data_IF_456894302875
#
_entry.id   IF_456894302875
#
_cell.length_a   1.000
_cell.length_b   1.000
_cell.length_c   1.000
_cell.angle_alpha   90.00
_cell.angle_beta   90.00
_cell.angle_gamma   90.00
#
_symmetry.space_group_name_H-M   'P 1'
#
loop_
_entity.id
_entity.type
_entity.pdbx_description
1 polymer ?
#
# COMPACT_ATOMS: atom_id res chain seq x y z
N UNK A 1 -15.02 0.57 3.23
CA UNK A 1 -15.53 -0.20 3.55
C UNK A 1 -15.23 -0.93 4.70
N UNK A 2 -16.00 -1.87 5.24
CA UNK A 2 -15.18 -3.09 6.42
C UNK A 2 -14.37 -4.28 5.35
N UNK A 3 -13.38 -4.72 6.00
CA UNK A 3 -12.84 -5.87 5.54
C UNK A 3 -13.21 -6.97 5.39
N UNK A 4 -14.15 -7.21 5.86
CA UNK A 4 -14.88 -8.55 5.86
C UNK A 4 -15.60 -8.29 4.67
N UNK A 5 -16.21 -7.36 4.50
CA UNK A 5 -16.96 -7.09 2.93
C UNK A 5 -16.01 -7.09 1.79
N UNK A 6 -14.91 -7.02 1.80
CA UNK A 6 -13.93 -7.05 0.61
C UNK A 6 -13.51 -8.36 0.46
N UNK A 7 -12.98 -9.26 1.78
CA UNK A 7 -13.00 -10.29 1.82
C UNK A 7 -14.00 -11.35 1.37
N UNK A 8 -15.05 -10.64 1.43
CA UNK A 8 -16.14 -12.15 1.10
C UNK A 8 -16.25 -12.11 -0.67
N UNK A 9 -16.01 -10.89 -1.08
CA UNK A 9 -15.54 -10.98 -2.84
C UNK A 9 -15.02 -11.96 -3.03
N UNK A 10 -15.43 -12.52 -4.44
CA UNK A 10 -14.81 -13.57 -5.02
C UNK A 10 -14.49 -13.23 -6.40
N UNK A 11 -13.15 -13.90 -6.55
CA UNK A 11 -11.90 -12.91 -7.47
C UNK A 11 -12.57 -13.44 -9.04
N UNK A 12 -13.38 -15.03 -8.89
CA UNK A 12 -13.22 -15.39 -9.98
C UNK A 12 -14.89 -15.70 -10.48
N UNK A 13 -15.69 -14.93 -9.78
CA UNK A 13 -17.15 -13.84 -10.35
C UNK A 13 -16.76 -12.93 -10.91
N UNK A 14 -15.92 -11.98 -10.56
CA UNK A 14 -15.75 -11.06 -10.79
C UNK A 14 -15.34 -10.62 -12.37
N UNK A 15 -15.88 -9.62 -13.09
CA UNK A 15 -15.95 -9.61 -14.77
C UNK A 15 -14.58 -8.96 -14.89
N UNK A 16 -13.78 -9.14 -16.00
CA UNK A 16 -12.56 -8.69 -16.72
C UNK A 16 -13.44 -7.16 -17.16
N UNK A 17 -12.41 -6.29 -16.47
CA UNK A 17 -12.75 -4.72 -16.47
C UNK A 17 -11.69 -4.24 -17.93
N UNK A 18 -12.39 -4.23 -19.39
CA UNK A 18 -11.19 -3.50 -19.94
C UNK A 18 -11.25 -1.86 -19.87
N UNK A 19 -9.93 -1.73 -18.90
CA UNK A 19 -9.50 -0.73 -18.49
C UNK A 19 -7.77 -0.64 -18.55
N UNK A 20 -6.90 0.73 -18.98
CA UNK A 20 -5.50 0.74 -19.23
C UNK A 20 -5.66 2.15 -18.63
N UNK A 21 -5.19 2.12 -17.44
CA UNK A 21 -4.63 3.20 -16.36
C UNK A 21 -3.52 3.93 -17.32
N UNK A 22 -3.78 5.43 -17.49
CA UNK A 22 -3.13 6.67 -17.99
C UNK A 22 -1.47 6.35 -17.96
N UNK A 23 -0.88 6.07 -16.36
CA UNK A 23 0.43 5.28 -16.04
C UNK A 23 0.72 3.91 -17.10
N UNK A 24 0.04 3.31 -17.56
CA UNK A 24 0.52 1.76 -17.77
C UNK A 24 0.04 1.94 -19.34
N UNK A 25 -0.22 3.34 -20.03
CA UNK A 25 -0.78 3.30 -21.45
C UNK A 25 0.45 2.84 -22.24
N UNK A 26 2.11 3.71 -22.27
CA UNK A 26 3.21 3.16 -22.83
C UNK A 26 3.76 1.63 -22.18
N UNK A 27 3.18 1.01 -21.14
CA UNK A 27 3.61 0.08 -20.99
C UNK A 27 3.17 -1.32 -22.12
N UNK A 28 4.28 -2.37 -22.21
CA UNK A 28 3.58 -3.58 -22.86
C UNK A 28 2.43 -4.67 -22.57
N UNK A 29 1.22 -4.95 -22.93
CA UNK A 29 -0.01 -5.03 -22.46
C UNK A 29 0.21 -6.45 -21.43
N UNK A 30 1.34 -7.35 -21.09
CA UNK A 30 1.79 -8.33 -19.96
C UNK A 30 2.23 -7.43 -19.27
N UNK A 31 2.68 -6.05 -18.72
CA UNK A 31 2.96 -5.25 -17.75
C UNK A 31 2.27 -4.65 -17.32
N UNK A 32 0.92 -4.37 -18.00
CA UNK A 32 -0.11 -3.09 -17.77
C UNK A 32 -0.68 -4.05 -16.48
N UNK A 33 -1.80 -3.22 -15.60
CA UNK A 33 -2.35 -3.54 -14.38
C UNK A 33 -3.82 -4.12 -14.99
N UNK A 34 -4.41 -5.10 -14.95
CA UNK A 34 -5.66 -5.89 -15.32
C UNK A 34 -6.40 -5.43 -14.13
N UNK A 35 -7.68 -5.25 -14.22
CA UNK A 35 -9.07 -4.66 -13.66
C UNK A 35 -9.84 -5.63 -13.80
N UNK A 36 -10.48 -5.84 -12.01
CA UNK A 36 -11.94 -6.96 -12.35
C UNK A 36 -12.56 -6.46 -11.37
N UNK A 37 -13.98 -6.24 -11.67
CA UNK A 37 -14.88 -5.71 -11.14
C UNK A 37 -16.57 -6.82 -10.97
N UNK A 38 -17.31 -6.37 -9.86
CA UNK A 38 -18.29 -6.98 -9.38
C UNK A 38 -19.15 -5.63 -8.61
N UNK A 39 -20.30 -5.85 -9.14
CA UNK A 39 -21.51 -5.18 -8.82
C UNK A 39 -22.01 -5.31 -7.54
N UNK A 40 -22.67 -3.99 -6.81
CA UNK A 40 -23.22 -4.75 -5.67
C UNK A 40 -23.55 -3.44 -4.92
N UNK A 41 -24.58 -3.44 -3.93
CA UNK A 41 -24.99 -2.52 -3.07
C UNK A 41 -24.67 -2.48 -1.40
N UNK A 42 -24.56 -0.84 -1.07
CA UNK A 42 -23.49 -1.42 -0.08
C UNK A 42 -24.78 0.22 0.61
N UNK A 43 -25.40 -0.55 2.12
CA UNK A 43 -25.97 0.53 2.86
C UNK A 43 -24.89 0.90 3.99
N UNK A 44 -25.47 2.93 3.85
CA UNK A 44 -24.89 3.88 4.77
C UNK A 44 -25.96 4.07 5.44
N UNK A 45 -25.41 4.30 6.78
CA UNK A 45 -26.34 4.27 7.85
C UNK A 45 -26.05 6.45 7.59
N UNK A 46 -26.95 7.10 7.80
CA UNK A 46 -26.88 8.92 8.44
C UNK A 46 -25.76 8.66 9.63
N UNK A 47 -25.49 10.01 9.37
CA UNK A 47 -24.55 10.24 10.74
C UNK A 47 -24.85 10.40 12.18
N UNK A 48 -25.98 10.41 12.10
CA UNK A 48 -27.54 10.01 13.44
C UNK A 48 -28.36 8.60 13.38
N UNK A 49 -27.95 8.16 14.72
CA UNK A 49 -28.58 6.91 14.83
C UNK A 49 -30.51 6.96 14.35
N UNK A 50 -31.18 8.03 14.29
CA UNK A 50 -32.74 7.89 13.36
C UNK A 50 -32.62 8.67 12.30
N UNK A 51 -31.28 9.03 11.35
CA UNK A 51 -31.41 8.65 10.37
C UNK A 51 -31.57 7.59 9.50
N UNK A 52 -32.63 7.90 8.46
CA UNK A 52 -32.50 6.12 7.62
C UNK A 52 -31.35 6.18 6.46
N UNK A 53 -31.46 4.84 6.60
CA UNK A 53 -29.73 4.10 6.23
C UNK A 53 -30.48 4.64 4.42
N UNK A 54 -29.10 4.59 3.60
CA UNK A 54 -29.24 5.11 2.29
C UNK A 54 -28.48 3.74 1.38
N UNK A 55 -29.29 3.31 0.82
CA UNK A 55 -28.78 2.29 -0.20
C UNK A 55 -28.18 2.75 -1.63
N UNK A 56 -26.86 2.57 -1.57
CA UNK A 56 -25.17 3.10 -2.74
C UNK A 56 -25.26 2.05 -3.43
N UNK A 57 -25.68 2.50 -4.86
CA UNK A 57 -24.91 1.18 -5.61
C UNK A 57 -23.50 1.15 -5.57
N UNK A 58 -22.59 0.12 -5.17
CA UNK A 58 -21.16 0.11 -5.32
C UNK A 58 -20.63 -0.74 -6.15
N UNK A 59 -19.61 -0.51 -6.73
CA UNK A 59 -18.28 -1.04 -7.67
C UNK A 59 -17.08 -1.44 -6.61
N UNK A 60 -16.77 -3.06 -6.77
CA UNK A 60 -15.99 -3.55 -5.99
C UNK A 60 -14.83 -3.46 -7.30
N UNK A 61 -13.94 -3.64 -7.14
CA UNK A 61 -12.74 -3.35 -7.82
C UNK A 61 -11.64 -4.08 -7.49
N UNK A 62 -11.41 -5.23 -7.94
CA UNK A 62 -9.95 -5.78 -7.65
C UNK A 62 -9.04 -5.04 -8.63
N UNK A 63 -7.52 -4.87 -8.16
CA UNK A 63 -6.37 -4.29 -9.30
C UNK A 63 -5.23 -5.28 -8.85
N UNK A 64 -4.87 -5.86 -10.05
CA UNK A 64 -3.51 -6.49 -9.67
C UNK A 64 -2.53 -5.79 -9.30
N UNK A 65 -2.39 -4.90 -9.42
CA UNK A 65 -1.06 -3.86 -9.37
C UNK A 65 -1.15 -3.49 -7.68
N UNK A 66 -2.77 -3.45 -7.65
CA UNK A 66 -2.77 -2.94 -6.05
C UNK A 66 -2.61 -4.08 -5.14
N UNK A 67 -2.86 -5.29 -5.28
CA UNK A 67 -2.49 -6.64 -5.28
C UNK A 67 -1.52 -7.28 -4.92
N UNK A 68 -0.34 -6.96 -5.92
CA UNK A 68 0.81 -7.08 -5.99
C UNK A 68 2.01 -6.08 -5.01
N UNK A 69 1.42 -4.87 -4.89
CA UNK A 69 1.98 -3.78 -4.00
C UNK A 69 1.55 -4.03 -2.18
N UNK A 70 0.59 -4.62 -2.08
CA UNK A 70 -0.17 -5.09 -0.96
C UNK A 70 0.59 -6.40 -0.21
N UNK A 71 0.91 -7.50 -1.41
CA UNK A 71 1.33 -8.35 -1.00
C UNK A 71 3.31 -8.06 -0.52
N UNK A 72 3.58 -7.31 -1.43
CA UNK A 72 4.97 -6.86 -0.98
C UNK A 72 5.37 -5.97 -0.29
N UNK A 73 4.28 -4.60 0.20
CA UNK A 73 4.39 -4.12 1.20
C UNK A 73 4.27 -4.81 2.99
N UNK A 74 3.42 -5.96 2.49
CA UNK A 74 3.23 -7.28 4.10
C UNK A 74 4.59 -7.75 3.88
N UNK A 75 5.18 -8.69 2.97
CA UNK A 75 6.41 -8.91 3.14
C UNK A 75 7.35 -8.39 3.68
N UNK A 76 7.61 -7.41 3.51
CA UNK A 76 9.07 -6.45 3.72
C UNK A 76 8.65 -6.09 4.71
N UNK A 77 7.08 -6.13 5.75
CA UNK A 77 7.10 -5.39 6.62
C UNK A 77 7.17 -6.72 7.55
N UNK A 78 6.99 -8.21 7.41
CA UNK A 78 6.06 -8.78 8.19
C UNK A 78 8.29 -9.71 8.01
N UNK A 79 9.07 -9.11 6.93
CA UNK A 79 10.50 -9.62 7.11
C UNK A 79 11.09 -8.94 7.88
N UNK A 80 11.27 -7.79 8.15
CA UNK A 80 11.50 -6.63 9.68
C UNK A 80 10.84 -7.37 10.51
N UNK A 81 10.01 -7.74 10.93
CA UNK A 81 9.45 -7.90 12.06
C UNK A 81 10.27 -8.85 12.74
N UNK A 82 10.32 -10.31 12.06
CA UNK A 82 11.10 -11.15 12.09
C UNK A 82 12.99 -11.15 12.30
N UNK A 83 13.02 -10.42 11.53
CA UNK A 83 14.62 -10.01 11.73
C UNK A 83 14.90 -9.60 13.15
N UNK A 84 13.97 -8.69 13.70
CA UNK A 84 13.76 -7.65 15.15
C UNK A 84 13.65 -8.70 15.90
N UNK A 85 12.68 -10.13 15.92
CA UNK A 85 12.14 -10.94 16.66
C UNK A 85 12.71 -12.29 17.15
N UNK A 86 13.54 -12.22 15.49
CA UNK A 86 14.56 -13.55 15.68
C UNK A 86 15.60 -12.82 17.11
N UNK A 87 16.26 -12.01 16.70
CA UNK A 87 17.51 -10.89 17.55
C UNK A 87 17.46 -11.12 19.20
N UNK A 88 15.70 -10.54 18.80
CA UNK A 88 14.99 -10.87 20.59
C UNK A 88 15.31 -12.23 21.22
N UNK A 89 14.47 -13.55 20.18
CA UNK A 89 15.08 -14.70 20.93
C UNK A 89 15.89 -15.74 21.18
N UNK A 90 17.28 -14.61 20.38
CA UNK A 90 18.77 -15.04 20.58
C UNK A 90 18.92 -14.15 21.76
N UNK A 91 18.61 -13.46 22.10
CA UNK A 91 18.97 -12.24 22.89
C UNK A 91 18.43 -12.53 24.23
N UNK A 92 17.35 -13.55 24.66
CA UNK A 92 16.68 -13.38 25.89
C UNK A 92 17.33 -14.56 26.81
N UNK A 93 17.21 -13.95 27.94
CA UNK A 93 18.44 -15.09 28.35
C UNK A 93 19.80 -14.85 28.90
N UNK A 94 20.13 -14.77 27.39
CA UNK A 94 22.05 -14.06 27.65
C UNK A 94 21.95 -12.57 27.64
N UNK A 95 21.90 -11.96 26.93
CA UNK A 95 21.94 -10.65 27.45
C UNK A 95 21.26 -9.66 28.37
N UNK A 96 22.71 -8.88 28.66
CA UNK A 96 22.32 -8.23 30.02
C UNK A 96 20.90 -7.75 30.57
N UNK A 97 20.22 -6.55 29.34
CA UNK A 97 18.83 -5.93 29.05
C UNK A 97 18.34 -7.27 29.18
N UNK A 98 18.09 -8.00 28.61
CA UNK A 98 16.96 -9.07 28.45
C UNK A 98 16.94 -10.55 29.58
N UNK A 99 17.59 -10.14 30.89
CA UNK A 99 17.99 -10.89 31.93
C UNK A 99 16.35 -11.31 32.40
N UNK A 100 15.46 -10.69 32.46
CA UNK A 100 14.17 -10.61 33.07
C UNK A 100 13.37 -10.97 31.62
N UNK A 101 11.60 -11.61 32.16
CA UNK A 101 10.94 -12.01 31.42
C UNK A 101 10.10 -10.55 30.94
N UNK A 102 10.25 -9.99 32.31
CA UNK A 102 9.78 -8.42 31.91
C UNK A 102 10.72 -7.73 31.19
N UNK A 103 11.41 -7.08 30.80
CA UNK A 103 12.11 -6.93 29.92
C UNK A 103 12.09 -7.35 28.31
N UNK A 104 12.16 -8.64 28.35
CA UNK A 104 11.76 -9.41 26.93
C UNK A 104 10.51 -8.92 26.63
N UNK A 105 9.11 -9.14 27.62
CA UNK A 105 8.01 -8.73 27.31
C UNK A 105 7.78 -7.01 26.61
N UNK A 106 8.45 -6.43 27.80
CA UNK A 106 8.35 -4.84 26.89
C UNK A 106 8.82 -4.81 25.57
N UNK A 107 10.28 -5.33 25.22
CA UNK A 107 10.82 -5.42 24.35
C UNK A 107 10.10 -5.95 22.94
N UNK A 108 9.24 -7.06 23.28
CA UNK A 108 8.39 -7.75 22.69
C UNK A 108 7.31 -7.04 21.49
N UNK A 109 6.73 -5.80 22.89
CA UNK A 109 5.50 -4.91 22.89
C UNK A 109 5.79 -4.08 21.83
N UNK A 110 6.82 -3.33 22.12
CA UNK A 110 7.68 -2.29 21.62
C UNK A 110 8.25 -2.80 19.83
N UNK A 111 8.60 -3.64 19.79
CA UNK A 111 8.65 -4.68 18.41
C UNK A 111 7.82 -4.70 17.71
N UNK A 112 6.33 -5.41 17.97
CA UNK A 112 4.76 -5.64 17.82
C UNK A 112 4.47 -4.42 17.34
N UNK A 113 4.31 -3.16 18.03
CA UNK A 113 3.90 -2.40 17.75
C UNK A 113 4.63 -1.57 16.86
N UNK A 114 5.88 -1.61 16.46
CA UNK A 114 7.12 -1.09 15.75
C UNK A 114 6.87 -1.38 14.43
N UNK A 115 6.40 -2.06 14.24
CA UNK A 115 6.30 -3.00 12.83
C UNK A 115 4.79 -3.46 12.80
N UNK A 116 4.08 -2.49 13.47
CA UNK A 116 2.23 -2.90 13.62
C UNK A 116 1.89 -4.32 12.90
N UNK A 117 2.55 -5.63 13.94
CA UNK A 117 2.56 -6.74 13.63
C UNK A 117 1.56 -7.47 15.06
N UNK A 118 0.59 -6.71 15.43
CA UNK A 118 0.09 -6.81 16.91
C UNK A 118 -1.16 -8.12 16.59
N UNK A 119 -1.46 -7.66 15.43
CA UNK A 119 -2.54 -8.63 14.72
C UNK A 119 -2.38 -9.60 14.42
N UNK A 120 -1.07 -9.84 13.95
CA UNK A 120 -0.55 -11.17 13.65
C UNK A 120 0.45 -12.05 14.47
N UNK A 121 0.85 -11.47 15.34
CA UNK A 121 1.70 -11.95 16.30
C UNK A 121 1.44 -12.92 17.55
N UNK A 122 1.75 -13.98 17.14
CA UNK A 122 1.02 -15.40 18.22
C UNK A 122 2.72 -15.21 19.05
N UNK A 123 2.89 -15.04 20.81
CA UNK A 123 4.10 -14.87 21.08
C UNK A 123 3.90 -15.47 22.48
N UNK A 124 4.99 -16.25 23.29
CA UNK A 124 4.64 -16.67 24.42
C UNK A 124 6.05 -16.94 25.26
N UNK A 125 6.03 -16.60 26.45
CA UNK A 125 7.60 -16.40 27.21
C UNK A 125 7.25 -17.39 28.29
N UNK A 126 8.16 -18.19 28.52
CA UNK A 126 8.85 -18.88 29.39
C UNK A 126 9.95 -18.40 30.14
N UNK A 127 9.85 -19.33 31.38
CA UNK A 127 11.03 -19.06 32.52
C UNK A 127 11.77 -20.54 32.83
N UNK A 128 12.50 -20.35 32.05
CA UNK A 128 13.72 -22.00 32.14
C UNK A 128 13.69 -22.29 33.94
N UNK A 129 12.40 -23.31 34.83
CA UNK A 129 12.74 -23.41 36.24
C UNK A 129 14.35 -23.95 36.68
N UNK A 130 15.12 -24.20 35.98
CA UNK A 130 16.55 -24.44 35.99
C UNK A 130 17.47 -23.09 36.33
N UNK A 131 17.12 -22.71 35.07
CA UNK A 131 18.64 -21.52 34.99
C UNK A 131 17.58 -20.11 34.88
N UNK A 132 16.29 -20.21 35.46
CA UNK A 132 15.77 -18.83 35.62
C UNK A 132 15.84 -17.77 34.81
N UNK A 133 16.71 -18.30 33.35
CA UNK A 133 16.30 -17.69 32.06
C UNK A 133 15.10 -17.37 31.51
N UNK A 134 14.75 -16.14 30.89
CA UNK A 134 13.64 -16.19 29.98
C UNK A 134 13.89 -16.93 28.20
N UNK A 135 13.06 -17.25 28.50
CA UNK A 135 12.84 -17.65 26.94
C UNK A 135 11.37 -17.44 26.33
N UNK A 136 11.25 -16.78 24.76
CA UNK A 136 10.67 -16.48 24.03
C UNK A 136 10.53 -17.36 22.44
N UNK A 137 9.74 -17.77 22.50
CA UNK A 137 8.93 -18.41 21.30
C UNK A 137 7.86 -18.00 20.88
N UNK A 138 7.69 -17.21 19.58
CA UNK A 138 7.11 -16.61 18.17
C UNK A 138 6.58 -17.18 16.98
N UNK A 139 5.41 -17.04 16.34
CA UNK A 139 5.12 -17.54 15.19
C UNK A 139 4.17 -16.25 14.64
N UNK A 140 3.78 -16.51 13.26
CA UNK A 140 3.12 -15.52 12.89
C UNK A 140 1.42 -16.41 12.67
N UNK A 141 1.05 -15.88 12.97
CA UNK A 141 -0.84 -16.92 12.85
C UNK A 141 -0.93 -16.74 11.19
N UNK A 142 -0.80 -17.77 10.53
CA UNK A 142 -1.35 -17.57 9.04
C UNK A 142 -2.73 -17.80 8.76
N UNK A 143 -3.48 -17.44 9.51
CA UNK A 143 -5.45 -17.82 9.25
C UNK A 143 -5.56 -16.39 9.67
N UNK A 144 -4.93 -14.90 10.29
CA UNK A 144 -4.79 -13.49 10.48
C UNK A 144 -4.45 -13.18 9.24
N UNK A 145 -3.11 -13.57 8.29
CA UNK A 145 -2.36 -13.23 7.32
C UNK A 145 -3.07 -13.69 5.97
N UNK A 146 -4.04 -14.47 5.64
CA UNK A 146 -4.82 -15.01 4.99
C UNK A 146 -6.01 -14.44 4.54
N UNK A 147 -6.78 -14.13 5.97
CA UNK A 147 -8.05 -13.06 6.38
C UNK A 147 -7.50 -11.61 5.51
N UNK A 148 -6.00 -10.96 6.06
CA UNK A 148 -5.71 -9.60 5.64
C UNK A 148 -5.54 -9.84 3.68
N UNK A 149 -4.86 -10.81 3.45
CA UNK A 149 -4.63 -11.20 1.85
C UNK A 149 -6.02 -11.24 1.40
N UNK A 150 -6.94 -11.46 1.61
CA UNK A 150 -8.17 -12.28 0.85
C UNK A 150 -8.47 -10.68 0.52
N UNK A 151 -7.98 -9.57 1.09
CA UNK A 151 -8.80 -8.19 0.55
C UNK A 151 -7.81 -7.08 -0.33
N UNK A 152 -6.68 -8.27 -0.74
CA UNK A 152 -5.48 -7.57 -1.47
C UNK A 152 -5.53 -7.20 -2.69
N UNK A 153 -5.78 -6.07 -3.10
CA UNK A 153 -6.27 -5.55 -4.41
C UNK A 153 -7.95 -5.38 -4.39
N UNK A 154 -8.77 -5.48 -3.82
CA UNK A 154 -10.08 -4.97 -3.54
C UNK A 154 -10.50 -3.37 -3.38
N UNK A 155 -10.73 -2.81 -3.58
CA UNK A 155 -11.29 -1.81 -2.93
C UNK A 155 -12.55 -1.31 -4.13
N UNK A 156 -13.63 -0.37 -3.15
CA UNK A 156 -15.07 -0.21 -3.26
C UNK A 156 -15.30 1.16 -4.12
N UNK A 157 -15.61 1.69 -4.97
CA UNK A 157 -16.07 2.40 -5.37
C UNK A 157 -17.79 2.48 -5.07
N UNK A 158 -17.95 3.28 -4.49
CA UNK A 158 -19.37 4.01 -3.99
C UNK A 158 -20.14 5.34 -5.02
N UNK A 159 -21.17 4.85 -5.71
CA UNK A 159 -21.52 5.65 -6.96
C UNK A 159 -22.67 6.27 -7.04
N UNK A 160 -23.46 6.99 -7.96
CA UNK A 160 -24.81 7.24 -7.66
C UNK A 160 -25.05 7.23 -9.36
N UNK A 161 -24.18 7.06 -10.21
CA UNK A 161 -24.59 6.68 -11.42
C UNK A 161 -25.42 5.83 -11.70
N UNK A 162 -26.06 5.84 -12.77
CA UNK A 162 -27.28 5.04 -13.11
C UNK A 162 -26.56 3.58 -13.12
N UNK A 163 -27.53 2.54 -13.08
CA UNK A 163 -27.41 1.15 -13.93
C UNK A 163 -26.81 1.14 -14.86
N UNK A 164 -27.56 1.69 -16.27
CA UNK A 164 -26.54 2.04 -17.44
C UNK A 164 -25.08 2.10 -17.57
N UNK A 165 -24.66 2.64 -16.52
CA UNK A 165 -23.34 3.07 -16.84
C UNK A 165 -22.51 1.74 -16.37
N UNK A 166 -21.75 1.23 -17.08
CA UNK A 166 -21.31 -0.48 -16.51
C UNK A 166 -19.93 0.07 -15.94
N UNK A 167 -19.45 -1.22 -14.56
CA UNK A 167 -18.08 -0.71 -14.28
C UNK A 167 -16.76 0.08 -14.92
N UNK A 168 -16.62 -0.50 -16.15
CA UNK A 168 -15.41 0.18 -16.67
C UNK A 168 -15.60 1.42 -17.07
N UNK A 169 -16.98 2.13 -17.13
CA UNK A 169 -16.81 3.77 -17.05
C UNK A 169 -16.85 4.37 -15.56
N UNK A 170 -17.33 3.60 -14.96
CA UNK A 170 -17.34 3.86 -13.02
C UNK A 170 -15.66 3.88 -12.85
N UNK A 171 -14.96 3.28 -13.49
CA UNK A 171 -13.26 3.19 -12.91
C UNK A 171 -12.93 3.73 -13.63
N UNK A 172 -12.89 4.18 -14.98
CA UNK A 172 -12.31 5.53 -15.42
C UNK A 172 -12.58 6.34 -15.34
N UNK A 173 -13.64 7.18 -14.97
CA UNK A 173 -14.12 8.09 -14.44
C UNK A 173 -13.65 8.41 -13.01
N UNK A 174 -13.33 7.62 -12.24
CA UNK A 174 -12.76 7.31 -10.82
C UNK A 174 -11.19 7.82 -11.15
N UNK A 175 -10.69 6.81 -11.51
CA UNK A 175 -9.21 7.04 -12.21
C UNK A 175 -9.14 8.23 -13.00
N UNK A 176 -10.17 8.63 -13.94
CA UNK A 176 -9.90 10.10 -14.79
C UNK A 176 -9.95 11.44 -13.82
N UNK A 177 -10.78 11.57 -12.32
CA UNK A 177 -11.14 12.47 -11.67
C UNK A 177 -9.72 13.46 -11.12
N UNK A 178 -8.40 12.73 -11.43
CA UNK A 178 -7.14 13.55 -10.84
C UNK A 178 -6.86 14.36 -12.14
N UNK A 179 -7.67 14.17 -13.70
CA UNK A 179 -7.10 15.09 -14.83
C UNK A 179 -8.27 16.03 -14.37
N UNK A 180 -9.37 16.17 -13.97
CA UNK A 180 -9.83 17.13 -13.75
C UNK A 180 -10.03 18.30 -12.22
N UNK A 181 -9.45 17.52 -11.18
CA UNK A 181 -8.88 18.37 -10.22
C UNK A 181 -7.35 19.40 -10.49
N UNK A 182 -6.53 18.81 -11.59
CA UNK A 182 -5.65 19.57 -11.99
C UNK A 182 -5.95 20.35 -13.01
N UNK A 183 -7.23 20.18 -14.07
CA UNK A 183 -7.30 21.19 -14.49
C UNK A 183 -8.11 22.28 -13.85
N UNK A 184 -8.89 21.80 -12.68
CA UNK A 184 -9.76 23.03 -11.98
C UNK A 184 -8.76 23.74 -11.22
N UNK A 185 -7.27 23.20 -10.80
CA UNK A 185 -6.07 23.78 -9.89
C UNK A 185 -5.78 24.88 -10.80
N UNK A 186 -5.65 24.64 -12.14
CA UNK A 186 -5.23 25.80 -13.14
C UNK A 186 -6.29 26.69 -13.42
N UNK A 187 -7.56 26.14 -13.14
CA UNK A 187 -8.82 26.91 -14.18
C UNK A 187 -8.15 28.70 -12.31
N UNK A 188 -7.87 27.83 -11.11
CA UNK A 188 -8.15 28.50 -10.15
C UNK A 188 -6.66 29.26 -9.56
N UNK A 189 -5.89 29.55 -10.69
CA UNK A 189 -4.78 31.01 -10.83
C UNK A 189 -5.58 32.19 -10.88
N UNK A 190 -4.77 33.22 -10.35
CA UNK A 190 -5.05 33.75 -9.30
C UNK A 190 -6.25 34.25 -9.33
N UNK A 191 -7.31 34.06 -9.25
CA UNK A 191 -8.13 34.89 -8.61
C UNK A 191 -8.59 35.10 -6.85
N UNK A 192 -7.59 36.12 -6.98
CA UNK A 192 -7.65 36.49 -5.41
C UNK A 192 -9.11 36.93 -4.94
N UNK A 193 -10.03 36.24 -4.32
CA UNK A 193 -11.45 36.51 -4.34
C UNK A 193 -10.98 36.68 -2.42
N UNK A 194 -10.44 37.75 -2.20
CA UNK A 194 -10.56 38.40 -0.98
C UNK A 194 -11.89 38.07 -0.28
N UNK A 195 -12.48 36.80 1.02
CA UNK A 195 -13.39 36.86 1.26
C UNK A 195 -13.36 37.79 2.49
N UNK A 196 -13.88 38.62 3.12
CA UNK A 196 -14.61 39.64 3.72
C UNK A 196 -14.62 38.77 5.00
N UNK A 197 -13.68 38.42 6.16
CA UNK A 197 -14.08 38.25 7.20
C UNK A 197 -15.43 38.54 8.13
N UNK A 198 -16.37 38.21 8.51
CA UNK A 198 -17.39 38.59 9.22
C UNK A 198 -16.94 37.28 10.65
N UNK A 199 -16.60 37.72 11.39
CA UNK A 199 -16.57 36.52 12.86
C UNK A 199 -17.77 36.44 13.17
N UNK A 200 -18.19 35.04 13.43
CA UNK A 200 -19.06 34.31 14.75
C UNK A 200 -18.13 32.93 14.73
N UNK A 201 -18.00 33.03 16.31
CA UNK A 201 -17.32 31.98 16.65
C UNK A 201 -18.89 31.57 17.67
N UNK A 202 -18.26 29.87 17.19
CA UNK A 202 -18.64 28.65 17.98
C UNK A 202 -17.77 27.98 18.28
N UNK A 203 -17.41 27.67 19.50
CA UNK A 203 -16.74 26.39 19.95
C UNK A 203 -17.15 25.01 20.04
N UNK A 204 -16.31 23.92 19.73
CA UNK A 204 -16.45 22.58 20.09
C UNK A 204 -16.83 21.44 19.44
N UNK A 205 -16.12 20.23 19.43
CA UNK A 205 -14.96 19.66 20.15
C UNK A 205 -14.37 18.77 18.80
N UNK A 206 -12.86 18.98 19.77
CA UNK A 206 -12.06 17.99 18.83
C UNK A 206 -12.57 16.40 18.98
N UNK A 207 -12.11 16.23 17.52
CA UNK A 207 -12.25 14.43 17.15
C UNK A 207 -10.78 14.69 16.53
N UNK A 208 -10.00 14.11 17.21
CA UNK A 208 -8.43 13.24 16.66
C UNK A 208 -9.20 11.98 15.92
N UNK A 209 -8.09 12.20 14.81
CA UNK A 209 -8.00 10.45 14.71
C UNK A 209 -8.70 10.11 13.11
N UNK A 210 -8.23 10.62 11.88
CA UNK A 210 -7.71 9.85 10.55
C UNK A 210 -6.92 10.53 9.71
N UNK A 211 -5.63 10.60 10.07
CA UNK A 211 -4.43 10.76 9.08
C UNK A 211 -4.45 10.41 7.41
N UNK A 212 -5.07 10.98 6.50
CA UNK A 212 -5.06 10.59 5.19
C UNK A 212 -3.32 9.63 4.69
N UNK A 213 -3.98 8.19 4.71
CA UNK A 213 -2.76 7.40 4.01
C UNK A 213 -2.04 8.46 2.72
N UNK A 214 -0.55 9.01 2.83
CA UNK A 214 -0.32 9.60 2.09
C UNK A 214 0.55 8.58 1.14
N UNK A 215 0.46 8.36 0.00
CA UNK A 215 1.33 7.17 -0.63
C UNK A 215 2.22 8.21 -0.80
N UNK A 216 3.68 7.62 -0.27
CA UNK A 216 5.23 8.32 -0.46
C UNK A 216 5.61 8.20 -2.01
N UNK A 217 6.40 9.77 -2.56
CA UNK A 217 5.98 9.90 -3.46
C UNK A 217 7.09 8.94 -4.56
N UNK A 218 6.76 9.05 -6.02
CA UNK A 218 7.86 8.85 -7.27
C UNK A 218 8.36 10.25 -7.68
N UNK A 219 9.64 10.84 -7.43
CA UNK A 219 9.67 11.79 -7.92
C UNK A 219 10.63 11.29 -9.35
N UNK A 220 9.42 11.94 -10.40
CA UNK A 220 10.10 12.03 -11.89
C UNK A 220 10.77 13.21 -11.79
N UNK A 221 11.85 13.25 -12.33
CA UNK A 221 12.82 14.30 -13.38
C UNK A 221 14.24 13.82 -13.57
N UNK A 222 14.51 13.47 -14.24
CA UNK A 222 15.63 14.27 -14.95
C UNK A 222 16.10 13.37 -16.83
N UNK A 223 15.51 14.48 -17.13
CA UNK A 223 15.78 13.80 -18.88
C UNK A 223 16.96 13.90 -19.19
N UNK A 224 17.39 13.62 -20.29
CA UNK A 224 18.56 13.86 -21.80
C UNK A 224 18.04 14.43 -22.32
N UNK A 225 18.51 15.48 -23.21
CA UNK A 225 19.12 14.80 -24.04
C UNK A 225 20.28 15.85 -24.46
N UNK A 226 22.04 15.59 -25.06
CA UNK A 226 22.77 16.33 -25.96
C UNK A 226 24.04 15.42 -26.50
N UNK A 227 24.01 15.05 -27.51
CA UNK A 227 25.24 15.15 -28.56
C UNK A 227 25.50 16.83 -29.10
N UNK A 228 26.50 17.30 -29.13
CA UNK A 228 27.62 16.73 -30.22
C UNK A 228 28.67 16.63 -30.22
N UNK A 229 29.91 16.21 -31.39
CA UNK A 229 30.94 16.15 -32.46
C UNK A 229 32.49 15.99 -31.43
N UNK A 230 32.93 15.68 -31.75
CA UNK A 230 34.85 15.75 -32.58
C UNK A 230 36.05 15.32 -32.06
N UNK A 231 36.61 14.59 -32.75
CA UNK A 231 38.17 14.78 -32.63
C UNK A 231 38.95 14.21 -31.66
N UNK A 232 40.12 12.96 -31.72
CA UNK A 232 41.23 13.69 -31.71
C UNK A 232 41.92 12.59 -31.00
N UNK A 233 42.85 12.24 -32.12
CA UNK A 233 43.94 11.24 -32.04
C UNK A 233 44.66 9.87 -30.78
N UNK A 234 44.94 9.22 -31.54
CA UNK A 234 46.26 8.33 -30.92
C UNK A 234 45.71 6.75 -30.81
N UNK A 235 46.50 5.77 -31.09
CA UNK A 235 47.71 5.78 -31.26
C UNK A 235 47.94 4.21 -31.94
N UNK A 236 48.77 3.80 -33.26
CA UNK A 236 49.06 2.65 -33.79
C UNK A 236 49.70 1.63 -32.35
N UNK A 237 49.68 0.58 -32.61
CA UNK A 237 50.98 0.02 -32.68
C UNK A 237 50.68 -2.15 -31.94
N UNK A 238 50.43 -2.46 -33.12
CA UNK A 238 50.82 -4.37 -32.54
C UNK A 238 52.08 -4.75 -33.95
N UNK A 239 53.34 -5.83 -33.01
CA UNK A 239 53.66 -6.47 -34.07
C UNK A 239 53.72 -7.58 -34.71
N UNK A 240 53.96 -7.70 -35.79
CA UNK A 240 54.28 -9.08 -36.71
C UNK A 240 54.33 -10.33 -36.01
N UNK A 241 53.35 -11.00 -37.24
CA UNK A 241 53.80 -12.44 -37.27
C UNK A 241 55.12 -12.62 -37.83
N UNK A 242 55.58 -13.69 -37.50
CA UNK A 242 56.98 -14.16 -37.53
C UNK A 242 56.30 -15.70 -38.59
N UNK A 243 56.74 -16.46 -39.30
CA UNK A 243 56.08 -17.51 -40.48
C UNK A 243 57.03 -18.28 -39.45
N UNK A 244 56.54 -19.69 -40.13
CA UNK A 244 56.95 -20.88 -40.68
C UNK A 244 56.44 -21.69 -41.33
N UNK A 245 56.76 -22.05 -43.07
CA UNK A 245 55.95 -23.23 -44.02
C UNK A 245 57.62 -23.74 -43.69
N UNK A 246 57.30 -25.33 -43.30
CA UNK A 246 57.68 -26.49 -44.05
C UNK A 246 57.11 -27.56 -43.23
#
# INVERSE_FOLDING_TARGET
>A
MPAQVLAAQDWATATLVDHVAARDQDKPIHARATYRAREGVTTLRGPRKTDAAVTVRTVFIWSSANDQAAKAARALKLARARTDLDTLTRAAGSHHLYRTEAAVKARLTLLATKHRVTRYLVAATSVDPDTGKPALTWHFDSAALDAEAATDGWYALLTNLPDTIGPAEVLARYKGQEVVERRYGAFKGPLAVAGRTVGGVLDGPSVDGAAPFRIPGSCAGMDGPGQPLSQSLGGTRLPRSTGATR
#
